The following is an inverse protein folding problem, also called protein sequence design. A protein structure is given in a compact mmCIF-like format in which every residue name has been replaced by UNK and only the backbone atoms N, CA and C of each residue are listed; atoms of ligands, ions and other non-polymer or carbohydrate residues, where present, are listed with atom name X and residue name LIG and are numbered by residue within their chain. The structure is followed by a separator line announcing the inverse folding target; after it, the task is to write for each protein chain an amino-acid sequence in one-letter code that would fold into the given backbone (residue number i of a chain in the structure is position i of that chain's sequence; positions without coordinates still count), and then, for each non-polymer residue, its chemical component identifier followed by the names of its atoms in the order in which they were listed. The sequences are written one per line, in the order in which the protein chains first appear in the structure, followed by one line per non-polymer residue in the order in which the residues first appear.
data_IF_312416054645
#
_entry.id   IF_312416054645
#
_cell.length_a   1.000
_cell.length_b   1.000
_cell.length_c   1.000
_cell.angle_alpha   90.00
_cell.angle_beta   90.00
_cell.angle_gamma   90.00
#
_symmetry.space_group_name_H-M   'P 1'
#
loop_
_entity.id
_entity.type
_entity.pdbx_description
1 polymer ?
#
# COMPACT_ATOMS: atom_id res chain seq x y z
N UNK A 1 14.58 40.07 82.04
CA UNK A 1 13.73 39.01 80.94
C UNK A 1 12.36 39.32 81.19
N UNK A 2 11.54 40.21 80.40
CA UNK A 2 10.26 40.20 80.69
C UNK A 2 9.82 39.09 79.24
N UNK A 3 8.56 38.26 79.83
CA UNK A 3 8.28 37.85 78.36
C UNK A 3 6.91 38.21 78.03
N UNK A 4 6.46 39.17 77.11
CA UNK A 4 5.72 40.11 76.61
C UNK A 4 4.83 38.31 75.90
N UNK A 5 3.34 38.33 76.52
CA UNK A 5 2.32 37.72 76.42
C UNK A 5 2.19 38.47 75.49
N UNK A 6 2.45 38.28 74.01
CA UNK A 6 1.77 38.33 72.35
C UNK A 6 0.27 37.57 72.68
N UNK A 7 -0.74 38.46 72.58
CA UNK A 7 -1.99 38.00 72.79
C UNK A 7 -2.23 37.50 71.08
N UNK A 8 -2.17 36.45 70.43
CA UNK A 8 -2.54 35.46 69.59
C UNK A 8 -3.85 36.33 68.82
N UNK A 9 -4.10 37.00 67.66
CA UNK A 9 -4.94 37.50 66.91
C UNK A 9 -6.01 36.46 66.32
N UNK A 10 -7.22 36.47 66.16
CA UNK A 10 -7.90 35.68 65.19
C UNK A 10 -7.21 35.24 63.81
N UNK A 11 -7.14 34.75 63.40
CA UNK A 11 -6.92 34.53 61.81
C UNK A 11 -7.62 35.44 60.56
N UNK A 12 -9.08 34.69 61.21
CA UNK A 12 -10.46 35.05 60.35
C UNK A 12 -11.12 36.42 60.49
N UNK A 13 -10.68 37.23 61.75
CA UNK A 13 -11.35 38.24 61.60
C UNK A 13 -10.08 39.92 62.07
N UNK A 14 -9.20 39.23 62.68
CA UNK A 14 -7.93 40.30 63.25
C UNK A 14 -8.40 41.14 64.62
N UNK A 15 -9.67 41.18 65.50
CA UNK A 15 -10.30 41.82 66.27
C UNK A 15 -10.27 41.56 67.54
N UNK A 16 -10.81 40.06 67.42
CA UNK A 16 -10.71 38.89 68.51
C UNK A 16 -9.29 38.46 68.87
N UNK A 17 -8.85 38.58 70.32
CA UNK A 17 -8.46 37.51 70.61
C UNK A 17 -8.01 36.08 70.24
N UNK A 18 -7.36 35.29 70.00
CA UNK A 18 -7.65 33.81 69.69
C UNK A 18 -7.31 33.08 70.60
N UNK A 19 -8.81 32.38 71.03
CA UNK A 19 -8.91 31.51 72.28
C UNK A 19 -8.63 30.22 72.14
N UNK A 20 -8.85 29.64 70.81
CA UNK A 20 -8.71 28.23 70.29
C UNK A 20 -8.03 27.94 68.86
N UNK A 21 -6.66 27.43 69.05
CA UNK A 21 -5.84 27.45 67.94
C UNK A 21 -6.10 25.93 66.77
N UNK A 22 -6.32 25.70 65.96
CA UNK A 22 -6.52 24.38 65.28
C UNK A 22 -5.02 23.73 64.84
N UNK A 23 -5.01 22.90 65.82
CA UNK A 23 -3.65 22.43 65.03
C UNK A 23 -3.24 21.66 63.70
N UNK A 24 -4.16 21.46 62.83
CA UNK A 24 -4.05 21.11 61.13
C UNK A 24 -3.89 22.52 60.80
N UNK A 25 -4.39 23.74 61.08
CA UNK A 25 -4.13 24.27 60.07
C UNK A 25 -2.94 25.34 60.77
N UNK A 26 -2.64 25.54 62.05
CA UNK A 26 -2.03 26.10 63.10
C UNK A 26 -2.37 27.40 62.86
N UNK A 27 -3.76 27.67 62.61
CA UNK A 27 -4.16 28.96 62.87
C UNK A 27 -5.32 29.55 64.08
N UNK A 28 -4.98 30.74 64.86
CA UNK A 28 -5.61 30.98 66.04
C UNK A 28 -7.24 31.66 65.51
N UNK A 29 -8.09 31.00 66.25
CA UNK A 29 -9.46 31.81 65.92
C UNK A 29 -9.96 32.39 67.28
N UNK A 30 -10.91 33.37 67.34
CA UNK A 30 -12.15 33.57 68.01
C UNK A 30 -12.96 32.40 68.32
N UNK A 31 -13.69 32.24 69.49
CA UNK A 31 -14.93 30.70 69.69
C UNK A 31 -15.85 30.93 68.31
N UNK A 32 -15.93 31.85 67.73
CA UNK A 32 -16.81 32.09 66.50
C UNK A 32 -16.36 31.27 65.09
N UNK A 33 -15.05 32.12 64.97
CA UNK A 33 -14.55 31.33 63.45
C UNK A 33 -14.19 30.35 63.93
N UNK A 34 -13.73 29.90 65.05
CA UNK A 34 -13.32 28.09 65.08
C UNK A 34 -14.42 27.19 65.14
N UNK A 35 -15.53 27.42 65.47
CA UNK A 35 -16.58 26.63 65.39
C UNK A 35 -17.25 26.75 63.47
N UNK A 36 -17.19 28.24 63.04
CA UNK A 36 -17.04 27.80 61.42
C UNK A 36 -16.06 27.33 60.72
N UNK A 37 -15.02 27.41 61.13
CA UNK A 37 -13.91 26.36 60.98
C UNK A 37 -14.02 24.66 60.48
N UNK A 38 -14.94 24.46 62.05
CA UNK A 38 -14.66 23.17 62.56
C UNK A 38 -16.13 22.56 61.24
N UNK A 39 -17.29 23.59 60.71
CA UNK A 39 -17.94 23.01 60.16
C UNK A 39 -17.67 23.03 59.03
N UNK A 40 -16.68 24.04 58.52
CA UNK A 40 -16.23 23.86 57.26
C UNK A 40 -15.76 22.39 56.67
N UNK A 41 -14.94 22.06 57.96
CA UNK A 41 -14.14 21.07 57.92
C UNK A 41 -15.12 19.44 57.68
N UNK A 42 -16.31 19.65 58.46
CA UNK A 42 -17.56 18.64 58.45
C UNK A 42 -17.92 18.77 57.13
N UNK A 43 -18.37 19.87 56.25
CA UNK A 43 -18.83 20.09 55.45
C UNK A 43 -17.52 19.01 54.17
N UNK A 44 -16.87 19.36 54.01
CA UNK A 44 -15.75 18.64 53.38
C UNK A 44 -15.39 17.01 53.51
N UNK A 45 -15.58 17.16 55.16
CA UNK A 45 -15.60 15.04 54.59
C UNK A 45 -16.79 14.39 54.49
N UNK A 46 -17.97 15.34 54.98
CA UNK A 46 -19.39 14.89 54.18
C UNK A 46 -19.39 14.70 52.62
N UNK A 47 -19.10 15.77 51.68
CA UNK A 47 -18.26 15.48 50.49
C UNK A 47 -17.70 14.45 50.14
N UNK A 48 -16.60 14.20 50.86
CA UNK A 48 -15.18 12.63 50.63
C UNK A 48 -16.20 11.93 50.53
N UNK A 49 -17.14 11.84 51.79
CA UNK A 49 -17.59 10.80 51.81
C UNK A 49 -18.83 10.31 50.31
N UNK A 50 -19.49 11.24 49.94
CA UNK A 50 -20.82 11.24 49.21
C UNK A 50 -19.51 10.82 47.65
N UNK A 51 -18.62 11.29 46.87
CA UNK A 51 -17.72 10.96 46.21
C UNK A 51 -17.15 9.42 46.44
N UNK A 52 -17.07 8.97 47.90
CA UNK A 52 -16.66 7.49 47.76
C UNK A 52 -17.34 6.48 47.66
N UNK A 53 -18.67 6.92 47.86
CA UNK A 53 -20.14 6.20 48.11
C UNK A 53 -20.68 6.27 45.91
N UNK A 54 -20.18 7.19 45.58
CA UNK A 54 -20.43 7.06 44.20
C UNK A 54 -19.75 6.41 43.62
N UNK A 55 -18.12 6.27 43.89
CA UNK A 55 -17.57 6.10 43.22
C UNK A 55 -17.39 4.07 43.21
N UNK A 56 -17.77 3.95 44.67
CA UNK A 56 -17.88 2.56 44.95
C UNK A 56 -18.99 1.63 43.90
N UNK A 57 -20.37 2.43 44.05
CA UNK A 57 -21.26 2.17 42.64
C UNK A 57 -21.11 1.88 41.39
N UNK A 58 -20.16 2.87 40.82
CA UNK A 58 -19.47 2.91 39.53
C UNK A 58 -18.76 1.85 39.68
N UNK A 59 -18.04 1.50 40.43
CA UNK A 59 -17.16 0.31 40.48
C UNK A 59 -17.68 -1.25 40.79
N UNK A 60 -19.39 -1.16 41.13
CA UNK A 60 -20.16 -2.12 41.19
C UNK A 60 -20.99 -2.26 39.72
N UNK A 61 -20.70 -1.77 38.96
CA UNK A 61 -21.28 -1.92 37.38
C UNK A 61 -20.94 -2.46 36.82
N UNK A 62 -21.12 -3.55 36.18
CA UNK A 62 -20.15 -4.66 35.03
C UNK A 62 -20.83 -4.10 34.09
N UNK A 63 -21.04 -2.95 33.48
CA UNK A 63 -21.61 -2.83 32.35
C UNK A 63 -20.98 -2.77 30.93
N UNK A 64 -19.81 -2.83 31.35
CA UNK A 64 -18.34 -2.61 30.19
C UNK A 64 -17.80 -4.30 29.91
N UNK A 65 -18.05 -5.18 30.99
CA UNK A 65 -17.24 -6.86 30.48
C UNK A 65 -18.22 -7.31 29.66
N UNK A 66 -19.51 -7.09 29.25
CA UNK A 66 -20.45 -7.36 28.41
C UNK A 66 -20.04 -7.12 27.08
N UNK A 67 -20.14 -5.72 26.82
CA UNK A 67 -19.57 -4.97 25.94
C UNK A 67 -18.61 -5.44 25.00
N UNK A 68 -17.10 -5.39 25.92
CA UNK A 68 -16.03 -6.16 25.54
C UNK A 68 -15.99 -7.98 25.16
N UNK A 69 -16.64 -8.75 25.70
CA UNK A 69 -16.83 -9.80 24.69
C UNK A 69 -17.62 -10.20 23.56
N UNK A 70 -18.81 -9.44 23.41
CA UNK A 70 -19.29 -9.10 22.88
C UNK A 70 -18.68 -8.34 21.01
N UNK A 71 -17.81 -8.10 21.26
CA UNK A 71 -17.08 -7.16 20.47
C UNK A 71 -15.76 -8.84 20.31
N UNK A 72 -15.53 -8.99 21.14
CA UNK A 72 -14.78 -10.41 20.80
C UNK A 72 -15.52 -11.52 19.89
N UNK A 73 -16.71 -12.29 20.18
CA UNK A 73 -17.60 -12.83 19.50
C UNK A 73 -17.27 -12.34 18.38
N UNK A 74 -17.63 -10.77 18.10
CA UNK A 74 -18.11 -10.19 16.70
C UNK A 74 -16.90 -10.01 15.81
N UNK A 75 -15.86 -10.07 16.41
CA UNK A 75 -13.96 -10.20 15.50
C UNK A 75 -13.94 -11.80 15.19
N UNK A 76 -14.25 -12.72 16.05
CA UNK A 76 -14.05 -14.16 15.56
C UNK A 76 -15.64 -14.39 14.51
N UNK A 77 -16.40 -13.93 14.38
CA UNK A 77 -17.24 -14.68 13.14
C UNK A 77 -16.78 -13.78 12.00
N UNK A 78 -16.36 -12.42 12.03
CA UNK A 78 -15.86 -11.55 11.03
C UNK A 78 -14.54 -12.26 10.40
N UNK A 79 -13.42 -12.87 11.42
CA UNK A 79 -12.27 -13.27 10.90
C UNK A 79 -12.88 -14.83 10.37
N UNK A 80 -13.68 -15.37 10.60
CA UNK A 80 -13.61 -16.73 10.18
C UNK A 80 -14.94 -16.86 8.87
N UNK A 81 -15.40 -15.71 8.98
CA UNK A 81 -16.08 -15.34 7.12
C UNK A 81 -15.35 -15.13 6.23
N UNK A 82 -14.32 -14.05 6.93
CA UNK A 82 -12.97 -13.76 5.65
C UNK A 82 -12.71 -15.00 5.04
N UNK A 83 -12.02 -15.71 6.51
CA UNK A 83 -11.20 -17.00 5.43
C UNK A 83 -12.43 -17.86 4.64
N UNK A 84 -13.79 -17.83 5.15
CA UNK A 84 -14.48 -18.70 3.99
C UNK A 84 -14.78 -18.39 2.78
N UNK A 85 -14.72 -16.76 2.67
CA UNK A 85 -14.82 -16.20 1.57
C UNK A 85 -13.47 -16.09 0.62
N UNK A 86 -12.32 -16.06 1.48
CA UNK A 86 -11.23 -16.14 0.49
C UNK A 86 -11.03 -17.99 0.28
N UNK A 87 -10.78 -19.05 1.18
CA UNK A 87 -11.39 -19.69 0.43
C UNK A 87 -11.68 -20.51 -0.51
N UNK A 88 -13.40 -19.20 -0.61
CA UNK A 88 -14.20 -20.00 -2.36
C UNK A 88 -13.70 -18.87 -3.11
N UNK A 89 -13.08 -18.13 -2.91
CA UNK A 89 -12.69 -17.13 -4.19
C UNK A 89 -11.77 -18.44 -4.78
N UNK A 90 -10.80 -18.64 -3.85
CA UNK A 90 -9.60 -18.98 -4.61
C UNK A 90 -10.44 -20.96 -5.08
N UNK A 91 -11.16 -21.37 -4.66
CA UNK A 91 -11.68 -22.40 -5.33
C UNK A 91 -12.62 -22.45 -6.67
N UNK A 92 -13.12 -20.79 -6.90
CA UNK A 92 -14.05 -20.25 -7.86
C UNK A 92 -13.01 -20.05 -9.35
N UNK A 93 -11.85 -19.12 -8.47
CA UNK A 93 -10.65 -18.84 -9.58
C UNK A 93 -9.90 -20.10 -10.50
N UNK A 94 -9.62 -21.21 -9.09
CA UNK A 94 -9.46 -22.39 -9.63
C UNK A 94 -10.25 -23.27 -10.70
N UNK A 95 -10.85 -23.28 -10.67
CA UNK A 95 -12.10 -23.97 -11.61
C UNK A 95 -12.24 -22.79 -13.03
N UNK A 96 -12.36 -21.96 -13.15
CA UNK A 96 -12.22 -20.55 -14.25
C UNK A 96 -10.99 -21.03 -14.54
N UNK A 97 -9.71 -20.75 -14.26
CA UNK A 97 -8.66 -21.24 -14.89
C UNK A 97 -8.49 -22.27 -15.54
N UNK A 98 -9.25 -23.55 -14.92
CA UNK A 98 -8.89 -25.07 -15.18
C UNK A 98 -9.84 -25.36 -16.74
N UNK A 99 -10.92 -24.69 -16.03
CA UNK A 99 -12.03 -24.92 -17.52
C UNK A 99 -11.69 -23.79 -19.00
N UNK A 100 -11.02 -22.80 -18.37
CA UNK A 100 -10.60 -21.90 -19.61
C UNK A 100 -9.60 -22.44 -20.34
N UNK A 101 -8.04 -23.17 -19.51
CA UNK A 101 -6.85 -24.13 -20.56
C UNK A 101 -7.85 -25.05 -20.82
N UNK A 102 -8.63 -25.74 -20.54
CA UNK A 102 -9.43 -26.95 -20.77
C UNK A 102 -10.44 -26.57 -22.49
N UNK A 103 -10.64 -25.33 -22.57
CA UNK A 103 -11.78 -24.66 -23.84
C UNK A 103 -10.43 -24.30 -24.96
N UNK A 104 -9.26 -23.64 -23.97
CA UNK A 104 -8.35 -23.16 -25.17
C UNK A 104 -7.82 -24.64 -25.98
N UNK A 105 -7.37 -25.46 -25.26
CA UNK A 105 -7.02 -26.81 -25.55
C UNK A 105 -7.61 -27.15 -26.40
N UNK A 106 -8.95 -27.47 -26.38
CA UNK A 106 -10.10 -28.25 -27.16
C UNK A 106 -9.88 -26.98 -28.68
N UNK A 107 -10.37 -26.14 -28.25
CA UNK A 107 -9.79 -25.09 -29.67
C UNK A 107 -8.44 -25.31 -30.57
N UNK A 108 -7.97 -25.59 -29.45
CA UNK A 108 -6.26 -25.79 -30.21
C UNK A 108 -6.47 -27.21 -31.36
N UNK A 109 -6.74 -27.75 -30.11
CA UNK A 109 -6.83 -29.48 -30.78
C UNK A 109 -8.10 -29.46 -32.11
N UNK A 110 -8.95 -28.95 -32.36
CA UNK A 110 -10.32 -28.78 -33.29
C UNK A 110 -9.42 -28.39 -34.62
N UNK A 111 -8.75 -27.04 -34.30
CA UNK A 111 -8.13 -26.12 -35.50
C UNK A 111 -7.15 -27.18 -35.94
N UNK A 112 -5.82 -28.24 -34.92
CA UNK A 112 -5.16 -28.44 -35.65
C UNK A 112 -5.42 -29.63 -36.69
N UNK A 113 -6.96 -30.19 -36.13
CA UNK A 113 -7.59 -31.53 -36.67
C UNK A 113 -8.43 -30.94 -38.08
N UNK A 114 -8.78 -29.74 -38.45
CA UNK A 114 -9.29 -28.91 -39.72
C UNK A 114 -7.98 -28.98 -40.19
N UNK A 115 -6.62 -28.22 -40.05
CA UNK A 115 -5.71 -28.25 -40.93
C UNK A 115 -5.24 -29.27 -41.89
N UNK A 116 -5.50 -30.24 -40.69
CA UNK A 116 -4.63 -31.63 -41.09
C UNK A 116 -5.63 -32.31 -42.15
N UNK A 117 -7.03 -31.86 -42.08
CA UNK A 117 -8.14 -32.56 -43.22
C UNK A 117 -7.86 -31.86 -44.28
N UNK A 118 -7.77 -30.37 -44.53
CA UNK A 118 -8.18 -29.61 -45.34
C UNK A 118 -6.67 -29.79 -46.23
N UNK A 119 -5.63 -29.83 -45.70
CA UNK A 119 -4.19 -30.13 -46.38
C UNK A 119 -4.31 -31.97 -46.98
N UNK A 120 -5.07 -32.75 -46.52
CA UNK A 120 -5.02 -34.16 -47.07
C UNK A 120 -6.15 -34.18 -48.08
N UNK A 121 -7.06 -33.38 -48.35
CA UNK A 121 -8.14 -33.23 -49.09
C UNK A 121 -7.73 -32.29 -50.28
N UNK A 122 -7.10 -31.44 -50.15
CA UNK A 122 -6.27 -30.65 -51.03
C UNK A 122 -4.93 -31.42 -51.66
N UNK A 123 -4.52 -32.01 -51.04
CA UNK A 123 -2.84 -32.61 -51.26
C UNK A 123 -1.91 -31.81 -51.54
N UNK A 124 -1.68 -30.33 -50.59
CA UNK A 124 -0.75 -28.98 -50.65
C UNK A 124 -0.23 -29.22 -49.04
N UNK A 125 0.33 -30.15 -48.84
CA UNK A 125 0.87 -30.29 -47.57
C UNK A 125 2.70 -30.73 -48.03
N UNK A 126 3.22 -29.86 -47.32
CA UNK A 126 4.94 -29.88 -47.51
C UNK A 126 5.56 -31.15 -45.73
N UNK A 127 6.83 -31.34 -46.36
CA UNK A 127 7.41 -31.89 -45.17
C UNK A 127 7.38 -30.78 -44.10
N UNK A 128 7.85 -29.75 -44.45
CA UNK A 128 7.80 -28.99 -43.09
C UNK A 128 6.12 -28.41 -42.16
N UNK A 129 5.35 -28.50 -43.10
CA UNK A 129 3.71 -28.81 -42.15
C UNK A 129 3.72 -29.73 -41.44
N UNK A 130 4.27 -31.18 -41.93
CA UNK A 130 4.14 -32.20 -40.84
C UNK A 130 5.08 -32.57 -40.01
N UNK A 131 6.07 -31.61 -40.17
CA UNK A 131 6.69 -31.52 -38.77
C UNK A 131 6.17 -30.22 -38.14
N UNK A 132 5.62 -29.35 -38.32
CA UNK A 132 4.80 -28.19 -37.51
C UNK A 132 3.81 -28.69 -36.86
N UNK A 133 2.89 -29.96 -37.56
CA UNK A 133 1.63 -30.80 -36.76
C UNK A 133 2.34 -31.56 -35.90
N UNK A 134 3.61 -32.36 -35.84
CA UNK A 134 4.39 -32.94 -34.87
C UNK A 134 4.25 -32.53 -33.94
N UNK A 135 5.15 -31.28 -34.14
CA UNK A 135 5.71 -30.62 -33.01
C UNK A 135 4.45 -29.88 -32.01
N UNK A 136 3.25 -29.13 -33.15
CA UNK A 136 2.28 -28.83 -32.09
C UNK A 136 1.30 -29.85 -31.49
N UNK A 137 1.62 -31.21 -31.92
CA UNK A 137 0.95 -32.62 -30.90
C UNK A 137 2.10 -32.56 -29.92
N UNK A 138 3.39 -32.53 -29.91
CA UNK A 138 4.31 -32.44 -28.63
C UNK A 138 3.53 -31.81 -27.85
N UNK A 139 3.58 -30.15 -27.99
CA UNK A 139 2.98 -29.44 -27.03
C UNK A 139 2.12 -29.52 -26.70
N UNK A 140 0.88 -29.65 -27.05
CA UNK A 140 -0.20 -29.74 -26.29
C UNK A 140 -0.43 -31.53 -25.63
N UNK A 141 0.17 -32.57 -26.13
CA UNK A 141 0.75 -33.51 -25.41
C UNK A 141 1.14 -33.23 -23.89
N UNK A 142 2.05 -32.27 -23.85
CA UNK A 142 2.92 -31.64 -23.18
C UNK A 142 2.03 -30.84 -21.28
N UNK A 143 1.21 -30.02 -22.19
CA UNK A 143 0.45 -29.22 -21.66
C UNK A 143 -0.75 -30.11 -20.88
N UNK A 144 -1.10 -31.31 -21.27
CA UNK A 144 -2.19 -32.35 -20.40
C UNK A 144 -1.30 -33.08 -19.76
N UNK A 145 -0.50 -33.79 -19.92
CA UNK A 145 0.70 -34.48 -18.65
C UNK A 145 0.96 -33.66 -17.66
N UNK A 146 1.36 -32.49 -17.88
CA UNK A 146 1.66 -31.48 -16.66
C UNK A 146 1.06 -30.21 -16.92
N UNK A 147 -0.20 -30.00 -16.36
CA UNK A 147 -0.69 -28.90 -15.86
C UNK A 147 -0.08 -28.12 -14.99
N UNK A 148 1.02 -27.54 -15.27
CA UNK A 148 2.26 -26.29 -14.56
C UNK A 148 1.13 -25.11 -14.13
N UNK A 149 0.30 -24.99 -14.35
CA UNK A 149 -0.63 -23.66 -14.75
C UNK A 149 -1.31 -22.87 -13.75
N UNK A 150 -1.66 -24.02 -12.36
CA UNK A 150 -2.09 -23.48 -11.18
C UNK A 150 -1.09 -23.66 -9.92
N UNK A 151 -0.44 -22.59 -9.71
CA UNK A 151 0.27 -22.10 -8.22
C UNK A 151 -0.57 -21.88 -7.08
N UNK A 152 -0.85 -22.70 -5.98
CA UNK A 152 -1.15 -22.37 -4.85
C UNK A 152 -0.13 -21.84 -4.09
N UNK A 153 -0.41 -19.92 -4.08
CA UNK A 153 0.49 -19.32 -2.97
C UNK A 153 -0.17 -18.96 -1.72
N UNK A 154 0.78 -19.14 -0.58
CA UNK A 154 0.73 -18.87 0.39
C UNK A 154 0.70 -17.53 0.90
N UNK A 155 -0.31 -16.43 1.57
CA UNK A 155 0.04 -15.10 1.89
C UNK A 155 1.74 -15.14 2.69
N UNK A 156 2.62 -15.44 2.82
CA UNK A 156 4.07 -15.16 2.96
C UNK A 156 3.61 -14.01 4.14
N UNK A 157 2.92 -13.19 4.83
CA UNK A 157 3.04 -12.28 5.84
C UNK A 157 3.21 -13.31 7.57
N UNK A 158 4.59 -12.89 7.78
CA UNK A 158 4.87 -13.54 8.92
C UNK A 158 3.86 -13.31 10.14
N UNK A 159 3.45 -12.26 9.94
CA UNK A 159 2.58 -11.43 11.45
C UNK A 159 0.71 -12.04 10.85
N UNK A 160 0.37 -12.51 9.83
CA UNK A 160 -0.82 -13.01 9.99
C UNK A 160 -1.30 -14.19 10.89
N UNK A 161 -2.17 -14.28 11.85
CA UNK A 161 -2.54 -15.72 12.05
C UNK A 161 -3.22 -16.76 11.53
N UNK A 162 -3.53 -16.24 10.60
CA UNK A 162 -3.95 -16.94 9.29
C UNK A 162 -3.45 -16.55 7.92
N UNK A 163 -2.81 -17.84 7.36
CA UNK A 163 -2.41 -17.53 6.07
C UNK A 163 -3.39 -17.72 4.90
N UNK A 164 -3.67 -16.52 4.19
CA UNK A 164 -4.84 -16.85 3.09
C UNK A 164 -4.06 -17.75 1.73
N UNK A 165 -4.88 -18.33 0.68
CA UNK A 165 -4.75 -19.25 -0.34
C UNK A 165 -4.73 -18.35 -1.42
N UNK A 166 -4.23 -17.86 -2.14
CA UNK A 166 -3.85 -17.11 -3.81
C UNK A 166 -3.74 -18.22 -4.96
N UNK A 167 -4.71 -18.38 -5.73
CA UNK A 167 -4.41 -19.46 -6.59
C UNK A 167 -4.34 -18.47 -8.11
N UNK A 168 -3.10 -18.81 -8.32
CA UNK A 168 -2.46 -17.86 -9.37
C UNK A 168 -2.14 -18.81 -10.90
N UNK A 169 -2.96 -18.73 -11.98
CA UNK A 169 -2.57 -19.31 -13.13
C UNK A 169 -0.79 -18.51 -13.94
N UNK A 170 -1.14 -19.38 -15.18
CA UNK A 170 0.43 -18.29 -15.84
C UNK A 170 -0.47 -17.27 -16.70
N UNK A 171 0.67 -16.01 -16.66
CA UNK A 171 0.04 -14.81 -17.18
C UNK A 171 -0.25 -14.45 -18.36
N UNK A 172 -0.23 -15.61 -19.43
CA UNK A 172 -0.85 -15.82 -20.51
C UNK A 172 -1.31 -17.14 -21.26
N UNK A 173 -2.27 -17.24 -22.44
CA UNK A 173 -2.56 -18.57 -23.03
C UNK A 173 -1.19 -18.56 -23.51
N UNK A 174 -0.66 -19.68 -23.65
CA UNK A 174 0.15 -20.19 -23.90
C UNK A 174 0.74 -20.81 -25.58
N UNK A 175 -0.53 -20.78 -26.14
CA UNK A 175 -0.77 -20.87 -27.86
C UNK A 175 -0.59 -19.70 -28.43
N UNK A 176 0.48 -19.60 -28.43
CA UNK A 176 0.70 -18.12 -29.59
C UNK A 176 1.13 -18.67 -30.66
N UNK A 177 0.44 -19.20 -31.97
CA UNK A 177 1.09 -19.24 -33.44
C UNK A 177 0.60 -18.12 -33.97
N UNK A 178 1.99 -17.84 -34.78
CA UNK A 178 2.50 -16.79 -35.40
C UNK A 178 0.68 -16.56 -36.50
N UNK A 179 0.03 -15.75 -37.04
CA UNK A 179 -0.47 -15.06 -38.14
C UNK A 179 -0.99 -14.30 -38.23
N UNK A 180 -0.10 -13.52 -39.14
CA UNK A 180 -0.35 -11.82 -40.07
C UNK A 180 -1.93 -11.59 -39.96
N UNK A 181 -1.80 -10.01 -39.98
CA UNK A 181 -2.84 -9.39 -40.13
C UNK A 181 -3.90 -9.69 -40.86
N UNK A 182 -5.06 -9.71 -40.51
CA UNK A 182 -6.14 -8.81 -40.51
C UNK A 182 -7.31 -8.70 -40.28
N UNK A 183 -7.83 -7.05 -39.45
CA UNK A 183 -9.03 -7.02 -39.06
C UNK A 183 -9.97 -7.20 -38.25
N UNK A 184 -10.58 -6.31 -37.61
CA UNK A 184 -12.35 -6.33 -37.01
C UNK A 184 -12.78 -7.66 -36.89
N UNK A 185 -13.50 -7.80 -35.37
CA UNK A 185 -14.51 -6.82 -34.78
C UNK A 185 -14.73 -7.16 -33.31
N UNK A 186 -15.01 -6.22 -32.70
CA UNK A 186 -15.66 -5.99 -31.60
C UNK A 186 -15.46 -7.56 -30.35
N UNK A 187 -15.50 -7.50 -29.07
CA UNK A 187 -15.92 -8.45 -27.82
C UNK A 187 -15.58 -7.17 -26.80
N UNK A 188 -16.27 -6.22 -26.43
CA UNK A 188 -16.21 -5.82 -25.22
C UNK A 188 -17.03 -7.23 -23.85
N UNK A 189 -15.39 -6.89 -22.73
CA UNK A 189 -15.88 -7.81 -21.79
C UNK A 189 -15.08 -6.81 -20.98
N UNK A 190 -16.53 -6.54 -20.17
CA UNK A 190 -16.80 -6.08 -18.76
C UNK A 190 -15.59 -5.45 -18.38
N UNK A 191 -16.01 -3.73 -17.85
CA UNK A 191 -15.27 -3.13 -16.95
C UNK A 191 -15.69 -3.78 -15.73
N UNK A 192 -14.85 -3.72 -14.99
CA UNK A 192 -13.95 -3.10 -13.56
C UNK A 192 -13.61 -1.89 -13.51
N UNK A 193 -14.61 -1.05 -12.82
CA UNK A 193 -14.21 0.29 -12.85
C UNK A 193 -13.12 0.44 -11.98
N UNK A 194 -12.37 1.11 -13.26
CA UNK A 194 -10.85 1.70 -13.02
C UNK A 194 -11.44 2.82 -12.53
N UNK A 195 -11.41 3.00 -11.24
CA UNK A 195 -11.26 4.58 -10.42
C UNK A 195 -10.25 5.53 -10.98
N UNK A 196 -10.71 6.05 -12.25
CA UNK A 196 -9.60 7.23 -12.86
C UNK A 196 -8.84 7.72 -11.71
N UNK A 197 -7.45 7.59 -11.46
CA UNK A 197 -7.53 8.64 -10.30
C UNK A 197 -7.34 10.07 -10.94
N UNK A 198 -7.51 11.28 -9.69
CA UNK A 198 -7.03 12.44 -10.20
C UNK A 198 -6.26 12.37 -10.90
N UNK A 199 -6.40 13.39 -12.27
CA UNK A 199 -5.30 13.11 -13.25
C UNK A 199 -4.30 13.98 -12.88
N UNK A 200 -3.29 12.67 -12.35
CA UNK A 200 -1.78 13.28 -12.45
C UNK A 200 -0.89 13.38 -12.76
N UNK A 201 -0.21 14.47 -12.59
CA UNK A 201 0.58 15.43 -13.01
C UNK A 201 1.79 15.73 -12.21
N UNK A 202 3.22 15.86 -12.96
CA UNK A 202 4.70 16.68 -12.15
C UNK A 202 3.95 17.90 -11.39
N UNK A 203 4.06 18.18 -10.30
CA UNK A 203 3.94 19.07 -9.67
C UNK A 203 5.22 20.03 -9.15
N UNK A 204 6.08 19.22 -9.08
CA UNK A 204 7.20 19.71 -8.11
C UNK A 204 8.41 19.25 -8.94
N UNK A 205 9.61 19.70 -8.69
CA UNK A 205 11.11 19.68 -9.62
C UNK A 205 12.63 19.53 -8.65
N UNK A 206 13.21 19.36 -8.72
CA UNK A 206 14.61 19.56 -7.98
C UNK A 206 15.82 19.36 -9.05
N UNK A 207 16.93 20.16 -9.22
CA UNK A 207 17.24 20.37 -9.89
C UNK A 207 17.30 20.99 -11.10
N UNK A 208 17.85 20.85 -12.82
CA UNK A 208 17.65 21.58 -13.88
C UNK A 208 16.39 20.20 -14.00
N UNK A 209 15.28 20.49 -14.20
CA UNK A 209 14.58 19.66 -15.24
C UNK A 209 13.34 21.10 -15.37
N UNK A 210 12.97 21.30 -16.56
CA UNK A 210 11.76 21.67 -17.40
C UNK A 210 10.57 20.76 -16.88
N UNK A 211 9.07 21.42 -16.73
CA UNK A 211 7.98 20.69 -16.42
C UNK A 211 7.61 21.66 -17.67
N UNK A 212 6.49 20.26 -18.56
CA UNK A 212 5.50 20.99 -19.33
C UNK A 212 4.19 21.99 -18.54
N UNK A 213 3.98 22.97 -19.60
CA UNK A 213 3.01 23.52 -18.76
C UNK A 213 1.13 22.78 -18.82
N UNK A 214 1.27 21.47 -19.48
CA UNK A 214 0.03 20.64 -18.93
C UNK A 214 0.59 19.82 -17.37
N UNK A 215 1.73 19.85 -17.07
CA UNK A 215 2.42 19.01 -16.41
C UNK A 215 2.52 17.83 -16.11
N UNK A 216 2.44 17.24 -17.98
CA UNK A 216 2.27 15.77 -17.94
C UNK A 216 3.58 15.43 -18.34
N UNK A 217 4.85 16.31 -18.44
CA UNK A 217 6.08 16.02 -19.29
C UNK A 217 7.03 16.48 -18.13
N UNK A 218 8.23 15.64 -17.77
CA UNK A 218 9.51 16.35 -17.20
C UNK A 218 10.68 16.28 -18.22
N UNK A 219 11.34 17.09 -18.74
CA UNK A 219 12.58 17.03 -19.35
C UNK A 219 13.64 17.46 -18.59
N UNK A 220 14.77 16.61 -18.07
CA UNK A 220 16.21 17.08 -17.67
C UNK A 220 16.95 18.05 -18.85
N UNK A 221 17.51 19.26 -18.14
CA UNK A 221 17.79 20.04 -18.43
C UNK A 221 19.59 20.00 -18.30
N UNK A 222 20.22 19.04 -17.55
CA UNK A 222 20.84 19.07 -16.76
C UNK A 222 22.25 17.98 -17.63
N UNK A 223 23.41 18.83 -18.09
CA UNK A 223 24.67 17.69 -18.38
C UNK A 223 25.32 16.85 -17.60
N UNK A 224 25.27 16.89 -16.44
CA UNK A 224 25.64 16.31 -15.24
C UNK A 224 24.68 15.54 -14.20
N UNK A 225 25.08 14.34 -13.72
CA UNK A 225 24.72 13.68 -12.62
C UNK A 225 24.33 14.74 -11.39
N UNK A 226 23.49 15.38 -11.25
CA UNK A 226 22.75 16.44 -10.22
C UNK A 226 21.55 15.92 -9.31
N UNK A 227 21.39 14.76 -9.58
CA UNK A 227 20.21 13.99 -9.16
C UNK A 227 18.84 14.76 -9.29
N UNK A 228 19.16 15.46 -10.46
CA UNK A 228 17.77 15.99 -11.24
C UNK A 228 16.68 14.82 -10.98
N UNK A 229 15.32 15.45 -10.58
CA UNK A 229 14.33 14.70 -9.71
C UNK A 229 12.58 15.59 -9.97
N UNK A 230 11.76 14.43 -10.20
CA UNK A 230 10.47 15.40 -10.67
C UNK A 230 9.55 14.64 -9.68
N UNK A 231 8.61 14.87 -9.17
CA UNK A 231 7.33 14.24 -8.68
C UNK A 231 6.13 14.62 -8.64
N UNK A 232 5.22 13.65 -8.58
CA UNK A 232 3.80 13.90 -8.93
C UNK A 232 2.56 14.78 -7.54
N UNK A 233 2.01 15.15 -8.40
CA UNK A 233 0.89 16.02 -7.08
C UNK A 233 -0.03 15.15 -6.63
N UNK A 234 0.04 13.82 -6.94
CA UNK A 234 -0.78 13.09 -6.10
C UNK A 234 -0.22 12.62 -4.79
N UNK A 235 -1.41 12.23 -3.52
CA UNK A 235 -0.68 11.70 -2.50
C UNK A 235 -1.67 11.02 -2.67
N UNK A 236 -0.90 9.80 -2.08
CA UNK A 236 -1.54 8.28 -2.08
C UNK A 236 -2.10 7.62 -0.75
N UNK A 237 -3.08 7.28 -0.33
CA UNK A 237 -2.94 6.64 0.61
C UNK A 237 -3.89 5.44 1.31
N UNK A 238 -5.12 5.30 0.08
CA UNK A 238 -5.73 4.05 0.39
C UNK A 238 -5.90 3.45 -1.42
N UNK A 239 -6.46 2.81 -1.82
CA UNK A 239 -6.52 2.40 -3.17
C UNK A 239 -5.54 1.86 -3.74
N UNK A 240 -5.97 1.37 -5.20
CA UNK A 240 -5.20 0.86 -6.11
C UNK A 240 -5.18 2.06 -6.93
N UNK A 241 -3.65 2.49 -7.56
CA UNK A 241 -3.58 3.47 -8.15
C UNK A 241 -2.57 3.35 -9.58
N UNK A 242 -3.12 3.61 -10.45
CA UNK A 242 -2.10 3.30 -12.10
C UNK A 242 -1.56 4.66 -12.55
N UNK A 243 -0.04 4.35 -12.60
CA UNK A 243 0.19 5.72 -12.94
C UNK A 243 0.92 5.36 -14.41
N UNK A 244 0.75 5.56 -15.55
CA UNK A 244 1.15 5.18 -16.80
C UNK A 244 2.38 6.44 -17.11
N UNK A 245 3.67 6.01 -17.82
CA UNK A 245 4.12 6.57 -18.38
C UNK A 245 4.77 6.35 -19.82
N UNK A 246 5.03 7.60 -20.92
CA UNK A 246 6.03 6.94 -22.13
C UNK A 246 7.41 7.45 -21.21
N UNK A 247 8.16 6.67 -21.84
CA UNK A 247 9.78 7.25 -21.83
C UNK A 247 10.16 7.80 -23.50
N UNK A 248 9.72 9.50 -23.61
CA UNK A 248 9.95 10.01 -24.60
C UNK A 248 11.87 10.32 -24.93
N UNK A 249 12.65 10.43 -24.28
CA UNK A 249 13.70 10.05 -24.29
C UNK A 249 14.56 9.48 -23.46
N UNK A 250 15.34 8.67 -23.31
CA UNK A 250 16.34 8.04 -22.60
C UNK A 250 17.98 8.17 -23.31
N UNK A 251 18.71 9.12 -22.62
CA UNK A 251 20.48 9.31 -22.71
C UNK A 251 20.95 8.42 -21.72
N UNK A 252 20.37 8.43 -20.29
CA UNK A 252 21.06 8.36 -19.27
C UNK A 252 20.62 6.44 -18.66
N UNK A 253 21.65 5.91 -18.40
CA UNK A 253 21.25 4.11 -18.22
C UNK A 253 20.68 4.01 -16.31
N UNK A 254 20.17 5.41 -15.65
CA UNK A 254 19.99 5.50 -14.56
C UNK A 254 18.71 6.25 -14.49
N UNK A 255 17.51 5.48 -14.61
CA UNK A 255 16.25 6.07 -14.18
C UNK A 255 16.21 5.47 -13.20
N UNK A 256 15.43 6.15 -11.83
CA UNK A 256 14.81 5.92 -10.52
C UNK A 256 13.42 5.87 -11.10
N UNK A 257 12.00 5.36 -10.76
CA UNK A 257 10.87 5.05 -10.70
C UNK A 257 10.48 4.59 -9.34
N UNK A 258 9.71 5.59 -8.63
CA UNK A 258 9.25 5.14 -7.21
C UNK A 258 8.39 5.93 -6.59
N UNK A 259 8.38 5.94 -5.41
CA UNK A 259 7.87 6.79 -3.92
C UNK A 259 8.45 7.47 -2.88
N UNK A 260 8.50 8.01 -2.96
CA UNK A 260 8.54 8.68 -1.35
C UNK A 260 7.64 9.08 -0.32
N UNK A 261 7.73 9.17 0.85
CA UNK A 261 6.13 9.94 1.84
C UNK A 261 6.73 11.23 1.57
N UNK A 262 5.00 11.74 1.43
CA UNK A 262 4.48 12.63 0.78
C UNK A 262 5.16 14.18 1.37
N UNK A 263 5.63 14.11 2.74
CA UNK A 263 6.62 14.88 3.16
C UNK A 263 7.93 15.34 3.21
N UNK A 264 8.34 13.99 2.49
CA UNK A 264 9.89 13.98 1.91
C UNK A 264 10.19 15.54 0.98
N UNK A 265 10.64 16.16 1.30
CA UNK A 265 11.08 17.15 0.24
C UNK A 265 12.33 16.66 -0.90
N UNK A 266 12.12 16.73 -2.07
CA UNK A 266 13.75 16.54 -3.18
C UNK A 266 14.71 16.94 -2.76
N UNK A 267 15.07 16.24 -3.08
CA UNK A 267 17.21 16.21 -3.27
C UNK A 267 17.97 15.74 -4.12
N UNK A 268 18.69 15.91 -4.35
CA UNK A 268 20.01 15.21 -5.46
C UNK A 268 20.43 14.09 -5.23
N UNK A 269 20.16 13.30 -4.15
CA UNK A 269 20.17 11.55 -3.18
C UNK A 269 18.48 11.36 -3.27
N UNK A 270 17.60 12.02 -3.92
CA UNK A 270 16.26 11.31 -3.56
C UNK A 270 16.46 9.45 -3.32
N UNK A 271 16.71 8.89 -4.16
CA UNK A 271 16.90 7.38 -3.79
C UNK A 271 17.46 6.89 -2.80
N UNK A 272 18.29 7.93 -1.89
CA UNK A 272 19.09 7.25 -0.88
C UNK A 272 18.20 7.69 0.44
N UNK A 273 16.98 8.33 -0.03
CA UNK A 273 16.56 9.19 1.29
C UNK A 273 15.69 7.50 2.40
N UNK A 274 15.55 8.00 3.52
CA UNK A 274 15.05 6.55 4.25
C UNK A 274 13.42 5.99 3.76
N UNK A 275 12.60 7.21 3.05
CA UNK A 275 11.35 6.92 2.76
C UNK A 275 11.05 6.59 0.83
N UNK A 276 12.57 6.39 0.38
CA UNK A 276 12.37 5.84 -0.78
C UNK A 276 12.17 4.46 -1.17
N UNK A 277 11.31 4.05 -2.00
CA UNK A 277 11.03 2.94 -2.69
C UNK A 277 10.89 2.99 -3.99
N UNK A 278 11.62 1.65 -4.97
CA UNK A 278 11.94 2.04 -6.01
C UNK A 278 12.45 1.05 -7.03
N UNK A 279 12.78 1.36 -8.42
CA UNK A 279 13.61 0.65 -9.37
C UNK A 279 14.59 1.72 -10.10
N UNK A 280 15.81 1.11 -10.01
CA UNK A 280 16.75 1.93 -11.09
C UNK A 280 16.59 0.77 -12.56
N UNK A 281 15.98 1.50 -13.19
CA UNK A 281 15.98 0.75 -14.90
C UNK A 281 15.06 -0.58 -14.66
N UNK A 282 14.51 -0.94 -13.85
CA UNK A 282 13.92 -2.30 -13.91
C UNK A 282 14.53 -3.34 -12.93
N UNK A 283 15.77 -2.80 -12.96
CA UNK A 283 16.89 -4.11 -12.67
C UNK A 283 17.18 -3.95 -11.08
N UNK A 284 17.28 -2.96 -10.54
CA UNK A 284 17.51 -2.90 -9.49
C UNK A 284 16.54 -2.03 -8.27
N UNK A 285 16.61 -2.65 -7.44
CA UNK A 285 15.42 -2.48 -6.18
C UNK A 285 16.29 -1.28 -5.18
N UNK A 286 15.97 -0.67 -5.01
CA UNK A 286 15.73 0.34 -3.82
C UNK A 286 14.40 0.14 -3.31
N UNK A 287 14.95 -0.13 -1.57
CA UNK A 287 14.13 -0.13 -0.29
C UNK A 287 14.74 0.70 0.94
N UNK A 288 14.04 1.46 1.24
CA UNK A 288 14.47 2.81 2.53
C UNK A 288 15.70 3.48 2.27
N UNK A 289 15.93 3.81 0.75
CA UNK A 289 17.29 4.61 0.47
C UNK A 289 18.52 3.42 0.42
N UNK A 290 18.30 2.17 0.50
CA UNK A 290 18.96 1.01 0.33
C UNK A 290 19.27 0.63 -1.01
N UNK A 291 20.27 0.05 -1.88
CA UNK A 291 20.15 -0.56 -3.68
C UNK A 291 20.51 -1.81 -2.70
N UNK A 292 19.23 -2.70 -3.16
CA UNK A 292 20.04 -4.11 -3.15
C UNK A 292 20.33 -4.28 -4.88
N UNK A 293 21.58 -5.17 -4.80
CA UNK A 293 21.78 -5.89 -6.48
C UNK A 293 20.91 -6.60 -6.99
N UNK A 294 20.34 -6.02 -7.89
CA UNK A 294 19.33 -6.62 -8.82
C UNK A 294 20.14 -7.35 -10.36
N UNK A 295 18.87 -7.63 -10.83
CA UNK A 295 19.46 -8.41 -12.56
C UNK A 295 19.94 -7.66 -13.50
N UNK A 296 20.70 -7.23 -13.97
CA UNK A 296 21.46 -5.73 -15.07
C UNK A 296 20.60 -6.11 -15.86
N UNK A 297 20.23 -6.87 -16.28
CA UNK A 297 20.01 -7.58 -17.71
C UNK A 297 18.18 -7.04 -18.29
N UNK A 298 18.18 -6.00 -17.29
CA UNK A 298 16.55 -5.81 -17.68
C UNK A 298 16.89 -4.18 -17.29
N UNK A 299 16.63 -3.43 -18.58
CA UNK A 299 16.82 -2.23 -18.65
C UNK A 299 15.63 -1.04 -19.69
N UNK A 300 15.38 0.31 -19.16
CA UNK A 300 14.26 0.65 -19.99
C UNK A 300 14.88 1.37 -20.93
N UNK A 301 14.24 1.71 -21.89
CA UNK A 301 14.46 2.26 -23.38
C UNK A 301 13.51 3.54 -23.83
N UNK A 302 14.47 4.46 -24.60
CA UNK A 302 13.05 5.36 -25.47
C UNK A 302 12.00 4.87 -26.15
N UNK A 303 11.05 5.34 -26.21
CA UNK A 303 9.62 4.75 -26.73
C UNK A 303 9.04 3.60 -25.85
N UNK A 304 9.37 2.85 -24.96
CA UNK A 304 9.11 2.25 -23.79
C UNK A 304 7.60 2.92 -23.03
N UNK A 305 6.55 2.01 -22.65
CA UNK A 305 5.69 2.55 -21.46
C UNK A 305 5.93 1.54 -20.34
N UNK A 306 5.50 2.00 -18.99
CA UNK A 306 5.96 1.37 -17.69
C UNK A 306 4.48 2.20 -17.22
N UNK A 307 3.86 1.24 -16.27
CA UNK A 307 2.85 1.66 -15.20
C UNK A 307 3.62 1.20 -13.81
N UNK A 308 3.07 2.65 -13.29
CA UNK A 308 3.72 2.46 -11.61
C UNK A 308 2.03 2.05 -10.96
N UNK A 309 2.09 1.07 -10.63
CA UNK A 309 0.80 0.57 -9.55
C UNK A 309 1.08 0.70 -8.38
N UNK A 310 0.50 1.60 -7.62
CA UNK A 310 0.52 1.68 -6.18
C UNK A 310 -0.96 1.82 -5.75
N UNK A 311 -0.43 0.62 -4.85
CA UNK A 311 -1.45 -0.65 -4.14
C UNK A 311 -1.33 -0.39 -2.64
N UNK A 312 -2.11 0.63 -2.55
CA UNK A 312 -2.10 1.62 -0.68
C UNK A 312 -2.65 0.38 -0.03
N UNK A 313 -3.65 -0.38 -0.25
CA UNK A 313 -4.80 -1.18 0.66
C UNK A 313 -3.78 -2.08 1.07
N UNK A 314 -2.91 -2.98 0.09
CA UNK A 314 -1.86 -3.87 0.32
C UNK A 314 -0.56 -3.61 0.51
N UNK A 315 0.00 -2.26 0.90
CA UNK A 315 1.16 -1.12 1.55
C UNK A 315 2.39 -2.16 -0.39
N UNK A 316 1.58 -2.04 -1.40
CA UNK A 316 2.50 -2.58 -2.58
C UNK A 316 2.75 -1.99 -3.63
N UNK A 317 3.86 -1.64 -4.06
CA UNK A 317 4.22 -0.74 -5.24
C UNK A 317 4.92 -1.40 -6.33
N UNK A 318 4.34 -1.87 -7.51
CA UNK A 318 4.87 -2.45 -8.51
C UNK A 318 4.95 -1.61 -9.96
N UNK A 319 6.17 -1.86 -10.70
CA UNK A 319 6.18 -1.65 -11.52
C UNK A 319 6.29 -2.46 -13.07
N UNK A 320 5.51 -2.12 -13.83
CA UNK A 320 5.06 -2.79 -15.27
C UNK A 320 5.42 -2.27 -16.72
N UNK A 321 6.43 -3.20 -17.18
CA UNK A 321 6.85 -2.94 -18.39
C UNK A 321 6.24 -3.60 -19.55
N UNK A 322 5.35 -2.81 -20.58
CA UNK A 322 4.74 -3.31 -21.31
C UNK A 322 5.14 -3.93 -22.41
N UNK A 323 6.60 -3.36 -23.17
CA UNK A 323 7.11 -3.70 -24.37
C UNK A 323 7.75 -5.55 -24.27
N UNK A 324 8.29 -5.73 -22.34
CA UNK A 324 8.20 -6.59 -22.27
C UNK A 324 7.58 -7.66 -21.38
N UNK A 325 6.39 -7.58 -21.00
CA UNK A 325 5.79 -7.93 -20.11
C UNK A 325 6.15 -8.62 -18.85
N UNK A 326 7.16 -7.26 -18.37
CA UNK A 326 7.33 -7.77 -16.84
C UNK A 326 6.79 -6.96 -15.99
N UNK A 327 6.50 -7.60 -14.38
CA UNK A 327 5.93 -6.95 -13.66
C UNK A 327 6.97 -6.90 -12.32
N UNK A 328 7.90 -6.00 -11.68
CA UNK A 328 8.35 -6.32 -10.60
C UNK A 328 7.75 -5.15 -9.27
N UNK A 329 7.82 -6.14 -8.12
CA UNK A 329 7.15 -5.51 -6.66
C UNK A 329 7.80 -5.55 -6.04
N UNK A 330 7.59 -4.62 -4.82
CA UNK A 330 8.51 -3.86 -3.72
C UNK A 330 7.54 -3.77 -2.39
N UNK A 331 7.40 -4.88 -1.73
CA UNK A 331 6.05 -4.88 0.11
C UNK A 331 7.17 -3.14 0.78
N UNK A 332 6.11 -2.50 0.69
CA UNK A 332 6.63 -1.09 1.67
C UNK A 332 5.98 -1.05 3.38
N UNK A 333 7.58 -1.11 3.87
CA UNK A 333 7.17 -0.95 5.03
C UNK A 333 6.87 0.14 5.55
N UNK A 334 5.81 1.14 5.96
CA UNK A 334 5.06 1.60 6.48
C UNK A 334 5.99 2.80 8.03
N UNK A 335 6.89 1.88 9.04
CA UNK A 335 7.35 2.69 9.76
C UNK A 335 8.71 3.31 8.87
N UNK A 336 8.72 2.68 7.69
CA UNK A 336 10.10 3.55 6.85
C UNK A 336 9.29 4.48 5.96
N UNK A 337 8.79 4.03 4.87
CA UNK A 337 7.69 4.86 4.35
C UNK A 337 6.24 5.17 4.13
N UNK A 338 5.51 6.11 5.47
CA UNK A 338 4.46 6.10 5.64
C UNK A 338 3.73 6.98 4.77
N UNK A 339 2.36 6.33 5.09
CA UNK A 339 1.57 7.41 4.65
C UNK A 339 1.67 8.84 4.43
N UNK A 340 0.93 9.88 3.54
CA UNK A 340 1.06 9.66 1.92
C UNK A 340 1.77 9.30 1.39
N UNK A 341 2.27 8.37 0.26
CA UNK A 341 3.02 8.54 -0.87
C UNK A 341 3.12 9.40 -1.68
N UNK A 342 4.03 9.91 -2.64
CA UNK A 342 3.85 10.37 -3.83
C UNK A 342 5.17 10.02 -4.96
N UNK A 343 4.37 9.48 -6.29
CA UNK A 343 5.57 9.64 -7.29
C UNK A 343 6.68 10.55 -6.84
N UNK A 344 8.01 9.78 -7.29
CA UNK A 344 9.18 10.49 -7.81
C UNK A 344 10.12 9.85 -8.70
N UNK A 345 10.27 10.39 -9.83
CA UNK A 345 10.92 10.18 -10.61
C UNK A 345 12.25 10.72 -11.36
N UNK A 346 13.88 10.00 -11.62
CA UNK A 346 15.35 10.74 -11.32
C UNK A 346 15.36 10.34 -13.12
N UNK A 347 15.54 11.50 -13.02
CA UNK A 347 16.35 12.03 -15.17
C UNK A 347 17.62 12.21 -14.43
N UNK A 348 18.86 11.27 -15.09
CA UNK A 348 20.55 11.38 -14.97
C UNK A 348 20.71 12.09 -16.01
N UNK A 349 20.56 12.66 -17.15
CA UNK A 349 20.98 12.87 -18.25
C UNK A 349 20.48 14.27 -19.40
N UNK A 350 20.79 15.09 -19.64
CA UNK A 350 20.27 15.83 -20.49
C UNK A 350 19.51 15.44 -21.75
N UNK A 351 18.11 15.79 -21.40
CA UNK A 351 16.97 15.29 -22.38
C UNK A 351 16.84 14.22 -22.32
N UNK A 352 16.83 13.93 -20.95
CA UNK A 352 16.02 12.75 -20.52
C UNK A 352 14.78 13.10 -20.17
N UNK A 353 13.41 12.38 -20.61
CA UNK A 353 12.41 13.18 -20.87
C UNK A 353 11.25 11.72 -20.58
N UNK A 354 10.19 11.98 -19.20
CA UNK A 354 8.86 11.43 -19.57
C UNK A 354 8.12 11.76 -19.19
N UNK A 355 7.11 11.29 -20.09
CA UNK A 355 5.59 12.15 -19.89
C UNK A 355 4.64 11.03 -19.12
N UNK A 356 3.45 11.60 -18.66
CA UNK A 356 2.23 10.86 -18.31
C UNK A 356 1.20 10.91 -19.35
N UNK A 357 0.78 9.24 -19.23
CA UNK A 357 -0.07 8.89 -20.28
C UNK A 357 -1.28 8.29 -19.85
N UNK A 358 -2.71 8.93 -20.25
CA UNK A 358 -3.71 8.22 -19.67
C UNK A 358 -4.69 7.33 -20.58
#
# INVERSE_FOLDING_TARGET
MASTNMKQICAKCNKGGGIAMCHGCQQSFCTKHFVEHRQELSQQIDHIGQEHDLLRQDLSREENIDSFLVHIDQWEQESIKTIQTCAQNARTTFQQLHNQTKNELKISFDKLTQEIRDYRESYDYTEVDIIKWIDTLKELRQIIERPSIIRIDYDNNITSAVKLIKVTGPPHSMLSFTQEKRSNENNNCTNEQMIASPSEKFSESFGDIELSTDGLSGRCLSSRWDGSCISGMGRYSSKIHYIRFRIENKTSNYWFFGIITASQQLTSSISAVQSACGWWDLGYIVVNGKTKDGNRTKTMNSGDEVTLILDCDNRLIQLQHHGRNALVGIQIDLEQCPFPWKLVIRLDSEHDCVKIVH
#
